data_IF_121423689775
#
_entry.id   IF_121423689775
#
_cell.length_a   1.000
_cell.length_b   1.000
_cell.length_c   1.000
_cell.angle_alpha   90.00
_cell.angle_beta   90.00
_cell.angle_gamma   90.00
#
_symmetry.space_group_name_H-M   'P 1'
#
loop_
_entity.id
_entity.type
_entity.pdbx_description
1 polymer ?
#
# COMPACT_ATOMS: atom_id res chain seq x y z
N UNK A 1 27.21 -25.71 -26.42
CA UNK A 1 27.40 -24.42 -25.02
C UNK A 1 26.89 -22.86 -25.40
N UNK A 2 26.89 -21.89 -26.37
CA UNK A 2 25.99 -21.15 -26.92
C UNK A 2 24.34 -21.31 -26.71
N UNK A 3 24.07 -22.52 -27.37
CA UNK A 3 22.62 -22.81 -27.29
C UNK A 3 22.18 -23.38 -26.28
N UNK A 4 22.61 -24.33 -25.10
CA UNK A 4 22.25 -24.85 -24.11
C UNK A 4 22.38 -23.49 -23.24
N UNK A 5 23.13 -22.70 -23.23
CA UNK A 5 23.01 -21.36 -22.40
C UNK A 5 21.71 -20.37 -22.89
N UNK A 6 21.07 -20.40 -23.84
CA UNK A 6 19.93 -19.60 -24.75
C UNK A 6 18.62 -20.47 -24.40
N UNK A 7 18.81 -21.64 -24.31
CA UNK A 7 17.59 -22.75 -23.68
C UNK A 7 17.71 -22.53 -22.14
N UNK A 8 18.69 -22.51 -21.46
CA UNK A 8 18.70 -22.66 -20.21
C UNK A 8 18.11 -20.60 -19.71
N UNK A 9 18.55 -19.70 -20.13
CA UNK A 9 17.97 -18.14 -20.36
C UNK A 9 16.43 -18.36 -20.57
N UNK A 10 16.01 -18.80 -21.88
CA UNK A 10 14.59 -19.09 -21.95
C UNK A 10 13.47 -19.61 -20.55
N UNK A 11 14.45 -20.83 -20.07
CA UNK A 11 13.60 -21.54 -19.54
C UNK A 11 13.59 -20.67 -17.95
N UNK A 12 14.94 -20.02 -17.48
CA UNK A 12 15.09 -19.00 -16.34
C UNK A 12 13.63 -17.71 -16.77
N UNK A 13 13.74 -17.07 -17.93
CA UNK A 13 13.06 -16.00 -18.07
C UNK A 13 11.60 -16.69 -17.67
N UNK A 14 10.78 -17.82 -18.54
CA UNK A 14 9.54 -18.62 -17.99
C UNK A 14 9.16 -18.99 -16.91
N UNK A 15 10.22 -19.37 -16.31
CA UNK A 15 9.64 -19.40 -14.68
C UNK A 15 9.27 -17.94 -13.80
N UNK A 16 10.65 -16.84 -14.04
CA UNK A 16 9.87 -15.68 -14.04
C UNK A 16 8.91 -15.30 -13.60
N UNK A 17 8.34 -15.38 -15.38
CA UNK A 17 6.97 -14.92 -15.74
C UNK A 17 5.96 -15.73 -15.07
N UNK A 18 5.96 -16.85 -15.04
CA UNK A 18 4.82 -17.84 -14.17
C UNK A 18 4.81 -17.74 -12.82
N UNK A 19 6.22 -16.84 -11.75
CA UNK A 19 5.63 -16.81 -10.70
C UNK A 19 5.43 -15.00 -10.69
N UNK A 20 5.49 -14.65 -11.28
CA UNK A 20 4.78 -13.29 -11.23
C UNK A 20 3.40 -13.31 -11.36
N UNK A 21 2.93 -13.99 -12.56
CA UNK A 21 1.27 -14.13 -13.08
C UNK A 21 0.85 -14.77 -11.64
N UNK A 22 1.46 -15.46 -10.83
CA UNK A 22 0.71 -16.49 -9.99
C UNK A 22 0.74 -15.36 -8.94
N UNK A 23 1.81 -14.24 -8.48
CA UNK A 23 1.67 -13.71 -7.85
C UNK A 23 0.33 -12.76 -7.99
N UNK A 24 -0.05 -12.13 -8.89
CA UNK A 24 -0.82 -11.24 -9.95
C UNK A 24 -2.15 -11.85 -9.54
N UNK A 25 -2.61 -12.98 -9.82
CA UNK A 25 -3.49 -14.34 -9.34
C UNK A 25 -3.89 -13.92 -8.04
N UNK A 26 -2.94 -14.16 -6.97
CA UNK A 26 -3.40 -14.47 -5.77
C UNK A 26 -3.57 -13.39 -4.91
N UNK A 27 -2.85 -11.92 -5.40
CA UNK A 27 -3.29 -11.02 -5.06
C UNK A 27 -4.80 -10.10 -5.47
N UNK A 28 -4.78 -10.06 -6.80
CA UNK A 28 -5.92 -9.53 -7.62
C UNK A 28 -7.36 -10.93 -8.14
N UNK A 29 -6.56 -11.97 -8.03
CA UNK A 29 -7.70 -12.98 -8.81
C UNK A 29 -9.33 -12.82 -7.94
N UNK A 30 -9.72 -12.22 -6.83
CA UNK A 30 -10.70 -11.83 -6.31
C UNK A 30 -11.04 -10.31 -5.84
N UNK A 31 -12.55 -10.23 -5.82
CA UNK A 31 -12.58 -8.75 -5.31
C UNK A 31 -12.11 -8.80 -3.72
N UNK A 32 -12.64 -9.71 -2.98
CA UNK A 32 -11.93 -9.59 -1.06
C UNK A 32 -10.73 -9.69 -1.23
N UNK A 33 -9.89 -10.52 -2.06
CA UNK A 33 -8.38 -10.49 -1.83
C UNK A 33 -7.49 -9.42 -2.46
N UNK A 34 -8.19 -8.07 -3.70
CA UNK A 34 -7.49 -7.23 -4.08
C UNK A 34 -8.01 -6.12 -2.56
N UNK A 35 -9.27 -6.37 -2.27
CA UNK A 35 -8.96 -5.45 -1.07
C UNK A 35 -8.12 -5.88 0.02
N UNK A 36 -8.13 -6.91 0.40
CA UNK A 36 -6.63 -7.79 1.30
C UNK A 36 -5.25 -7.35 1.00
N UNK A 37 -4.87 -7.50 -0.16
CA UNK A 37 -3.55 -6.90 -0.52
C UNK A 37 -3.83 -5.46 -0.29
N UNK A 38 -4.53 -4.31 -1.28
CA UNK A 38 -4.64 -3.29 -0.76
C UNK A 38 -4.36 -2.55 1.16
N UNK A 39 -4.90 -3.54 1.40
CA UNK A 39 -5.20 -3.45 3.30
C UNK A 39 -3.64 -3.22 3.64
N UNK A 40 -2.93 -4.73 3.05
CA UNK A 40 -1.49 -5.08 3.09
C UNK A 40 -0.71 -4.56 2.99
N UNK A 41 -0.81 -3.87 1.80
CA UNK A 41 0.34 -2.66 1.41
C UNK A 41 0.86 -1.44 1.45
N UNK A 42 -0.90 -0.85 2.69
CA UNK A 42 -1.05 0.36 3.64
C UNK A 42 0.12 0.17 4.55
N UNK A 43 -0.20 -1.19 5.46
CA UNK A 43 0.10 -1.62 6.68
C UNK A 43 1.29 -2.27 6.69
N UNK A 44 1.73 -2.53 5.57
CA UNK A 44 3.31 -2.90 5.33
C UNK A 44 3.50 -4.58 5.63
N UNK A 45 2.00 -4.98 5.70
CA UNK A 45 2.32 -6.38 5.77
C UNK A 45 2.81 -7.21 4.46
N UNK A 46 3.00 -6.63 3.41
CA UNK A 46 3.40 -6.64 2.28
C UNK A 46 3.88 -5.61 1.40
N UNK A 47 5.40 -5.89 1.11
CA UNK A 47 5.69 -4.59 -0.04
C UNK A 47 4.93 -4.37 -1.24
N UNK A 48 4.74 -3.36 -1.07
CA UNK A 48 3.79 -2.26 -2.41
C UNK A 48 4.20 -2.65 -3.56
N UNK A 49 6.03 -2.85 -3.68
CA UNK A 49 7.12 -3.09 -4.68
C UNK A 49 6.45 -4.25 -5.15
N UNK A 50 6.17 -5.54 -4.70
CA UNK A 50 5.96 -6.65 -5.34
C UNK A 50 4.62 -6.78 -5.98
N UNK A 51 4.04 -5.69 -5.60
CA UNK A 51 2.68 -5.74 -6.33
C UNK A 51 2.94 -4.80 -7.44
N UNK A 52 3.51 -3.66 -7.17
CA UNK A 52 3.45 -2.78 -8.44
C UNK A 52 4.27 -2.80 -9.56
N UNK A 53 5.23 -3.46 -9.24
CA UNK A 53 6.41 -3.18 -10.34
C UNK A 53 5.32 -4.84 -11.15
N UNK A 54 5.01 -5.95 -11.31
CA UNK A 54 4.57 -6.84 -12.40
C UNK A 54 3.07 -5.71 -12.71
N UNK A 55 2.39 -5.48 -12.35
CA UNK A 55 1.46 -4.25 -12.45
C UNK A 55 1.76 -3.22 -13.34
N UNK A 56 2.98 -3.11 -13.48
CA UNK A 56 3.75 -1.73 -14.11
C UNK A 56 3.95 -2.64 -15.52
N UNK A 57 4.63 -3.69 -15.20
CA UNK A 57 5.16 -4.53 -16.94
C UNK A 57 3.66 -4.87 -17.43
N UNK A 58 2.42 -5.17 -17.21
CA UNK A 58 1.36 -5.28 -17.54
C UNK A 58 0.66 -3.90 -18.61
N UNK A 59 1.06 -2.87 -17.52
CA UNK A 59 0.87 -1.66 -17.85
C UNK A 59 1.08 -0.54 -16.82
N UNK A 60 2.03 -0.01 -16.89
CA UNK A 60 2.64 1.81 -16.61
C UNK A 60 1.06 2.48 -16.22
N UNK A 61 -0.07 2.45 -16.65
CA UNK A 61 -1.30 2.95 -15.99
C UNK A 61 -1.74 2.57 -14.47
N UNK A 62 -1.40 1.11 -14.91
CA UNK A 62 -2.25 0.07 -13.55
C UNK A 62 -1.25 0.90 -12.45
N UNK A 63 -0.14 0.66 -12.74
CA UNK A 63 1.27 0.77 -11.81
C UNK A 63 1.40 2.21 -11.17
N UNK A 64 0.68 3.27 -12.31
CA UNK A 64 0.79 4.52 -11.49
C UNK A 64 -0.44 4.76 -10.68
N UNK A 65 -1.76 4.03 -11.23
CA UNK A 65 -2.73 4.22 -10.23
C UNK A 65 -2.40 3.03 -9.21
N UNK A 66 -2.05 2.50 -8.91
CA UNK A 66 -1.56 2.04 -7.86
C UNK A 66 -0.95 2.70 -6.89
N UNK A 67 0.24 3.13 -7.40
CA UNK A 67 0.90 4.47 -6.62
C UNK A 67 0.66 5.20 -6.14
N UNK A 68 -0.46 6.14 -7.15
CA UNK A 68 -1.23 7.35 -6.44
C UNK A 68 -2.03 6.66 -5.15
N UNK A 69 -2.76 5.51 -5.23
CA UNK A 69 -3.62 5.16 -4.17
C UNK A 69 -2.30 4.71 -2.93
N UNK A 70 -0.98 4.42 -3.27
CA UNK A 70 -0.24 4.53 -2.02
C UNK A 70 -0.17 5.65 -1.37
N UNK A 71 0.45 6.73 -2.03
CA UNK A 71 0.64 7.77 -1.55
C UNK A 71 -0.38 8.54 -1.32
N UNK A 72 -1.68 8.53 -1.63
CA UNK A 72 -2.59 9.02 -1.32
C UNK A 72 -3.12 8.45 0.50
N UNK A 73 -3.06 7.17 1.11
CA UNK A 73 -3.47 6.18 2.07
C UNK A 73 -2.22 7.06 2.64
N UNK A 74 -0.98 6.70 2.41
CA UNK A 74 0.07 7.09 3.24
C UNK A 74 0.23 8.72 3.53
N UNK A 75 0.24 9.24 2.40
CA UNK A 75 0.48 10.70 2.98
C UNK A 75 -1.05 11.70 3.01
N UNK A 76 -1.70 11.54 2.88
CA UNK A 76 -3.11 12.08 2.57
C UNK A 76 -4.05 11.82 4.39
N UNK A 77 -4.74 10.38 3.68
CA UNK A 77 -5.97 9.90 4.80
C UNK A 77 -5.05 9.47 5.90
N UNK A 78 -3.79 8.77 6.32
CA UNK A 78 -3.02 8.93 7.54
C UNK A 78 -2.80 10.25 7.94
N UNK A 79 -2.31 11.19 7.57
CA UNK A 79 -2.28 12.69 8.17
C UNK A 79 -3.56 13.40 8.64
N UNK A 80 -4.51 12.83 7.71
CA UNK A 80 -5.72 14.00 8.11
C UNK A 80 -6.31 13.09 9.17
N UNK A 81 -6.32 12.23 9.02
CA UNK A 81 -6.71 11.55 10.58
C UNK A 81 -6.43 11.36 11.89
N UNK A 82 -4.62 11.37 11.84
CA UNK A 82 -3.69 12.03 12.62
C UNK A 82 -4.01 13.28 13.10
N UNK A 83 -4.23 14.46 12.29
CA UNK A 83 -4.42 15.29 12.58
C UNK A 83 -6.06 16.17 13.07
N UNK A 84 -6.74 15.38 12.62
CA UNK A 84 -8.51 15.42 13.48
C UNK A 84 -8.40 14.94 14.64
N UNK A 85 -7.40 13.79 15.08
CA UNK A 85 -7.31 13.16 16.16
C UNK A 85 -6.49 14.20 17.32
N UNK A 86 -5.52 14.84 16.88
CA UNK A 86 -4.82 16.14 17.47
C UNK A 86 -5.38 17.14 18.05
N UNK A 87 -6.45 17.74 17.08
CA UNK A 87 -6.92 18.69 17.08
C UNK A 87 -7.89 18.37 17.91
N UNK A 88 -9.00 17.27 17.96
CA UNK A 88 -9.97 16.62 19.24
C UNK A 88 -8.93 16.59 20.66
N UNK A 89 -8.02 15.83 20.65
CA UNK A 89 -6.99 16.13 22.01
C UNK A 89 -7.12 17.38 22.66
N UNK A 90 -6.30 18.31 21.57
CA UNK A 90 -6.18 19.72 22.35
C UNK A 90 -7.44 20.46 22.67
N UNK A 91 -8.51 20.21 21.68
CA UNK A 91 -9.94 20.76 22.53
C UNK A 91 -10.41 19.83 23.60
N UNK A 92 -10.11 18.84 24.14
CA UNK A 92 -10.62 18.55 25.73
C UNK A 92 -9.64 18.88 26.24
N UNK A 93 -8.20 18.88 25.89
CA UNK A 93 -7.00 19.29 27.33
C UNK A 93 -7.81 21.30 27.89
N UNK A 94 -8.05 21.76 26.46
CA UNK A 94 -8.48 23.12 26.58
C UNK A 94 -9.87 23.47 27.02
N UNK A 95 -10.61 22.93 27.22
CA UNK A 95 -12.12 22.66 28.07
C UNK A 95 -11.59 22.31 29.56
N UNK A 96 -10.74 21.83 29.66
CA UNK A 96 -10.49 21.00 31.15
C UNK A 96 -9.88 22.29 31.42
N UNK A 97 -8.45 22.66 31.00
CA UNK A 97 -8.26 24.46 31.77
C UNK A 97 -9.18 25.13 31.75
N UNK A 98 -10.42 25.61 31.46
CA UNK A 98 -11.23 26.64 31.23
C UNK A 98 -12.03 25.82 32.45
N UNK A 99 -12.29 25.05 32.60
CA UNK A 99 -12.95 24.86 33.21
C UNK A 99 -12.74 24.08 34.97
N UNK A 100 -11.38 24.66 35.27
CA UNK A 100 -10.41 24.70 36.45
C UNK A 100 -10.63 26.14 36.82
N UNK A 101 -10.14 26.52 36.19
CA UNK A 101 -10.33 28.40 35.97
C UNK A 101 -11.54 28.79 36.87
N UNK A 102 -12.57 28.28 36.14
CA UNK A 102 -13.98 28.49 36.57
C UNK A 102 -14.27 28.09 38.12
N UNK A 103 -13.71 27.17 38.64
CA UNK A 103 -13.83 26.26 39.71
C UNK A 103 -12.71 27.05 41.14
N UNK A 104 -11.86 27.65 40.75
CA UNK A 104 -11.05 28.15 41.18
C UNK A 104 -11.86 29.54 41.84
N UNK A 105 -12.69 30.90 41.11
CA UNK A 105 -13.03 31.83 41.09
C UNK A 105 -14.33 31.43 42.51
#
# INVERSE_FOLDING_TARGET
FVTEELSFLSLLEGGRESARFKVLQRAFGSLPKTFYTLFLSISGGLSWVDVCDPLTEISIWLGLLFMMYIALCLFCVLNIITGIFVEEAGRITAEDEDNMLIHEV
#
